data_IF_852010174593
#
_entry.id   IF_852010174593
#
_cell.length_a   1.000
_cell.length_b   1.000
_cell.length_c   1.000
_cell.angle_alpha   90.00
_cell.angle_beta   90.00
_cell.angle_gamma   90.00
#
_symmetry.space_group_name_H-M   'P 1'
#
loop_
_entity.id
_entity.type
_entity.pdbx_description
1 polymer ?
#
# COMPACT_ATOMS: atom_id res chain seq x y z
N UNK A 1 16.41 -12.97 -6.77
CA UNK A 1 15.92 -13.78 -5.02
C UNK A 1 15.44 -13.09 -3.74
N UNK A 2 14.65 -13.04 -3.92
CA UNK A 2 14.05 -12.08 -2.42
C UNK A 2 15.26 -12.46 -1.70
N UNK A 3 15.02 -12.15 0.09
CA UNK A 3 15.70 -12.50 1.09
C UNK A 3 15.25 -13.54 1.24
N UNK A 4 14.60 -14.69 2.09
CA UNK A 4 14.18 -16.05 2.75
C UNK A 4 13.55 -15.02 3.90
N UNK A 5 14.27 -14.43 4.68
CA UNK A 5 13.30 -13.75 5.42
C UNK A 5 12.38 -12.43 5.29
N UNK A 6 12.28 -11.84 4.05
CA UNK A 6 10.79 -10.82 3.98
C UNK A 6 10.17 -11.92 3.15
N UNK A 7 10.07 -13.58 2.44
CA UNK A 7 9.24 -13.83 2.30
C UNK A 7 8.58 -14.54 3.43
N UNK A 8 9.26 -14.67 4.27
CA UNK A 8 8.63 -15.80 5.87
C UNK A 8 8.02 -14.48 6.30
N UNK A 9 8.17 -13.26 6.43
CA UNK A 9 7.71 -12.28 6.84
C UNK A 9 6.04 -12.19 6.31
N UNK A 10 5.99 -11.93 4.88
CA UNK A 10 5.05 -11.74 3.84
C UNK A 10 3.86 -13.01 4.07
N UNK A 11 4.55 -14.05 4.29
CA UNK A 11 3.96 -15.79 4.75
C UNK A 11 2.95 -15.62 5.78
N UNK A 12 3.57 -14.86 6.66
CA UNK A 12 3.11 -14.77 8.41
C UNK A 12 2.14 -13.65 7.96
N UNK A 13 1.93 -12.61 7.35
CA UNK A 13 1.10 -11.82 7.52
C UNK A 13 -0.37 -12.10 6.25
N UNK A 14 -0.14 -13.14 5.48
CA UNK A 14 -0.81 -13.09 4.06
C UNK A 14 -1.20 -14.60 4.17
N UNK A 15 -0.94 -15.91 5.20
CA UNK A 15 -1.25 -16.95 5.44
C UNK A 15 -2.63 -17.46 5.80
N UNK A 16 -3.08 -18.55 5.74
CA UNK A 16 -4.22 -19.11 6.34
C UNK A 16 -4.37 -18.55 7.81
N UNK A 17 -5.80 -17.91 7.94
CA UNK A 17 -6.36 -17.55 9.68
C UNK A 17 -5.97 -18.72 10.41
N UNK A 18 -5.23 -18.27 11.65
CA UNK A 18 -5.56 -18.84 12.97
C UNK A 18 -6.23 -18.06 14.14
N UNK A 19 -7.74 -18.79 14.29
CA UNK A 19 -8.45 -18.69 15.12
C UNK A 19 -7.93 -17.75 16.40
N UNK A 20 -8.07 -16.74 16.88
CA UNK A 20 -7.76 -16.14 17.97
C UNK A 20 -5.72 -15.41 18.10
N UNK A 21 -5.46 -15.42 16.91
CA UNK A 21 -4.27 -15.01 16.56
C UNK A 21 -4.25 -13.51 15.60
N UNK A 22 -3.42 -12.51 16.56
CA UNK A 22 -3.55 -11.38 15.63
C UNK A 22 -2.56 -11.16 14.01
N UNK A 23 -2.77 -12.71 14.06
CA UNK A 23 -1.87 -13.01 12.36
C UNK A 23 -2.61 -13.71 11.85
N UNK A 24 -3.15 -14.21 10.84
CA UNK A 24 -2.47 -13.72 9.26
C UNK A 24 -3.48 -12.13 9.46
N UNK A 25 -2.69 -10.79 9.33
CA UNK A 25 -3.29 -9.21 8.65
C UNK A 25 -4.55 -10.02 7.67
N UNK A 26 -4.43 -10.25 6.60
CA UNK A 26 -5.48 -11.03 5.68
C UNK A 26 -5.24 -12.00 5.23
N UNK A 27 -6.85 -12.69 5.32
CA UNK A 27 -6.74 -13.93 4.17
C UNK A 27 -6.49 -14.23 2.66
N UNK A 28 -6.00 -14.37 2.57
CA UNK A 28 -5.93 -14.21 0.89
C UNK A 28 -6.36 -15.48 -0.11
N UNK A 29 -6.53 -16.83 0.52
CA UNK A 29 -6.70 -17.59 0.22
C UNK A 29 -8.16 -17.60 -0.51
N UNK A 30 -9.12 -16.83 -0.10
CA UNK A 30 -10.64 -16.90 -0.80
C UNK A 30 -10.92 -15.84 -1.96
N UNK A 31 -9.82 -14.94 -1.88
CA UNK A 31 -9.63 -14.13 -3.10
C UNK A 31 -9.04 -14.68 -4.11
N UNK A 32 -8.29 -15.45 -4.39
CA UNK A 32 -7.60 -15.98 -5.66
C UNK A 32 -8.76 -17.15 -6.15
N UNK A 33 -9.94 -17.52 -5.76
CA UNK A 33 -11.20 -18.21 -6.20
C UNK A 33 -12.07 -16.89 -6.47
N UNK A 34 -12.05 -15.62 -6.13
CA UNK A 34 -12.86 -14.85 -6.69
C UNK A 34 -13.33 -14.74 -7.87
N UNK A 35 -14.78 -14.41 -8.30
CA UNK A 35 -15.46 -14.54 -9.34
C UNK A 35 -14.92 -13.14 -10.07
N UNK A 36 -14.45 -12.07 -9.51
CA UNK A 36 -14.04 -10.79 -9.98
C UNK A 36 -12.49 -11.06 -10.32
N UNK A 37 -12.31 -11.24 -11.32
CA UNK A 37 -10.55 -11.64 -12.46
C UNK A 37 -9.82 -10.57 -12.13
N UNK A 38 -9.67 -9.34 -11.76
CA UNK A 38 -9.20 -8.48 -11.23
C UNK A 38 -8.55 -8.79 -9.51
N UNK A 39 -9.57 -8.99 -9.00
CA UNK A 39 -9.18 -9.07 -7.69
C UNK A 39 -8.65 -10.95 -7.38
N UNK A 40 -8.58 -11.72 -7.95
CA UNK A 40 -7.70 -12.63 -8.26
C UNK A 40 -6.51 -12.83 -8.78
N UNK A 41 -6.04 -11.76 -9.54
CA UNK A 41 -5.01 -11.67 -10.04
C UNK A 41 -4.08 -10.58 -8.69
N UNK A 42 -4.75 -9.83 -8.53
CA UNK A 42 -4.09 -9.08 -7.36
C UNK A 42 -3.77 -9.97 -6.11
N UNK A 43 -4.67 -10.56 -6.13
CA UNK A 43 -4.58 -12.24 -4.46
C UNK A 43 -3.69 -13.32 -5.05
N UNK A 44 -3.35 -13.44 -6.50
CA UNK A 44 -2.22 -14.62 -6.55
C UNK A 44 -0.65 -13.22 -6.03
N UNK A 45 -0.92 -12.12 -7.34
CA UNK A 45 0.23 -10.94 -6.73
C UNK A 45 1.17 -11.56 -5.59
N UNK A 46 0.06 -10.80 -4.55
CA UNK A 46 0.31 -11.18 -2.71
C UNK A 46 1.01 -12.20 -2.62
N UNK A 47 0.31 -13.37 -3.18
CA UNK A 47 0.90 -14.96 -2.88
C UNK A 47 1.58 -15.47 -3.59
N UNK A 48 1.79 -14.62 -4.26
CA UNK A 48 3.53 -14.97 -5.16
C UNK A 48 4.36 -14.10 -4.42
N UNK A 49 4.30 -12.99 -3.79
CA UNK A 49 5.49 -12.16 -3.37
C UNK A 49 5.96 -12.56 -2.13
N UNK A 50 4.79 -14.14 -1.42
CA UNK A 50 5.84 -14.67 -0.18
C UNK A 50 6.48 -16.11 -0.95
N UNK A 51 6.67 -16.40 -1.94
CA UNK A 51 7.79 -16.85 -2.83
C UNK A 51 7.25 -18.29 -2.83
N UNK A 52 8.28 -19.19 -3.41
CA UNK A 52 7.85 -20.45 -3.89
C UNK A 52 7.70 -21.67 -2.05
N UNK A 53 7.77 -20.77 -1.08
CA UNK A 53 7.51 -22.19 -0.13
C UNK A 53 6.26 -21.59 0.35
N UNK A 54 5.31 -20.59 -0.27
CA UNK A 54 4.08 -20.85 0.35
C UNK A 54 3.24 -21.84 -0.81
N UNK A 55 2.26 -22.29 0.38
CA UNK A 55 1.65 -23.90 -0.37
C UNK A 55 0.49 -23.35 -1.99
N UNK A 56 0.42 -21.70 -1.59
CA UNK A 56 -0.41 -21.52 -2.87
C UNK A 56 0.28 -20.99 -4.42
N UNK A 57 1.91 -20.84 -4.23
CA UNK A 57 2.85 -20.12 -5.03
C UNK A 57 2.89 -20.80 -6.45
N UNK A 58 2.48 -22.10 -6.89
CA UNK A 58 2.45 -22.57 -7.95
C UNK A 58 0.93 -22.23 -8.71
N UNK A 59 -0.02 -22.14 -8.28
CA UNK A 59 -1.29 -21.43 -8.52
C UNK A 59 -1.38 -20.00 -9.00
N UNK A 60 -0.58 -19.15 -7.92
CA UNK A 60 -0.84 -18.22 -8.12
C UNK A 60 -0.03 -17.86 -9.90
N UNK A 61 1.61 -17.85 -9.85
CA UNK A 61 2.02 -17.84 -10.79
C UNK A 61 1.44 -18.44 -12.00
N UNK A 62 0.83 -18.93 -12.31
CA UNK A 62 -0.32 -19.50 -12.83
C UNK A 62 -1.24 -18.53 -13.30
N UNK A 63 -1.96 -18.17 -12.68
CA UNK A 63 -2.69 -17.15 -12.72
C UNK A 63 -2.37 -15.98 -12.94
N UNK A 64 -1.14 -15.37 -12.81
CA UNK A 64 -0.42 -14.12 -13.29
C UNK A 64 0.43 -14.17 -15.00
N UNK A 65 0.59 -15.98 -15.23
CA UNK A 65 0.83 -15.55 -16.56
C UNK A 65 -0.25 -15.82 -17.61
N UNK A 66 -1.55 -16.50 -16.76
CA UNK A 66 -2.51 -17.15 -17.53
C UNK A 66 -3.96 -16.30 -16.54
N UNK A 67 -4.15 -14.92 -17.05
CA UNK A 67 -5.11 -14.30 -16.07
C UNK A 67 -6.55 -15.22 -16.67
N UNK A 68 -7.38 -14.89 -15.80
CA UNK A 68 -8.87 -15.38 -15.81
C UNK A 68 -10.14 -14.33 -16.36
N UNK A 69 -10.82 -14.90 -17.51
CA UNK A 69 -12.01 -13.99 -18.15
C UNK A 69 -11.06 -13.01 -18.81
N UNK A 70 -11.84 -11.64 -19.09
CA UNK A 70 -10.97 -10.66 -19.85
C UNK A 70 -10.19 -9.45 -19.53
N UNK A 71 -9.38 -10.27 -18.47
CA UNK A 71 -8.25 -9.30 -17.79
C UNK A 71 -7.13 -9.17 -18.52
N UNK A 72 -6.80 -7.84 -19.28
CA UNK A 72 -5.65 -7.65 -20.04
C UNK A 72 -4.23 -8.38 -19.65
N UNK A 73 -3.82 -9.05 -20.82
CA UNK A 73 -2.53 -9.88 -20.49
C UNK A 73 -1.35 -8.79 -19.68
N UNK A 74 -1.51 -7.31 -20.38
CA UNK A 74 -0.46 -6.53 -19.52
C UNK A 74 -0.61 -5.95 -18.19
N UNK A 75 -1.54 -6.41 -17.61
CA UNK A 75 -1.67 -6.20 -16.23
C UNK A 75 -1.14 -7.48 -15.47
N UNK A 76 -1.30 -8.95 -15.88
CA UNK A 76 -0.53 -10.30 -15.47
C UNK A 76 0.96 -9.49 -15.63
N UNK A 77 1.61 -9.30 -16.84
CA UNK A 77 2.91 -8.77 -17.19
C UNK A 77 3.13 -7.50 -15.60
N UNK A 78 2.48 -6.51 -15.92
CA UNK A 78 2.78 -6.01 -15.00
C UNK A 78 3.24 -5.79 -13.45
N UNK A 79 2.30 -7.16 -12.85
CA UNK A 79 2.45 -8.07 -11.66
C UNK A 79 3.59 -8.77 -11.79
N UNK A 80 3.98 -9.53 -12.54
CA UNK A 80 5.20 -10.26 -12.71
C UNK A 80 6.29 -9.46 -12.68
N UNK A 81 6.45 -8.10 -13.44
CA UNK A 81 7.47 -7.31 -13.53
C UNK A 81 7.54 -6.67 -12.10
N UNK A 82 6.73 -6.16 -11.60
CA UNK A 82 6.57 -6.18 -10.05
C UNK A 82 7.57 -6.57 -9.29
N UNK A 83 6.91 -8.22 -8.93
CA UNK A 83 7.79 -9.31 -7.94
C UNK A 83 8.81 -9.45 -8.85
N UNK A 84 9.85 -8.89 -9.88
CA UNK A 84 11.03 -8.95 -9.91
C UNK A 84 11.77 -7.75 -9.41
N UNK A 85 10.50 -6.23 -9.90
CA UNK A 85 11.55 -5.15 -9.05
C UNK A 85 11.63 -5.30 -7.88
N UNK A 86 10.33 -5.50 -7.34
CA UNK A 86 10.48 -6.07 -5.99
C UNK A 86 11.87 -6.76 -5.07
N UNK A 87 11.71 -7.72 -5.57
CA UNK A 87 13.33 -8.87 -5.25
C UNK A 87 13.97 -8.43 -5.26
N UNK A 88 14.55 -7.43 -6.97
CA UNK A 88 16.28 -7.05 -6.60
C UNK A 88 15.83 -6.16 -5.73
N UNK A 89 15.02 -5.00 -5.48
CA UNK A 89 14.86 -4.37 -4.79
C UNK A 89 15.22 -4.19 -3.41
N UNK A 90 14.78 -5.35 -2.40
CA UNK A 90 14.68 -5.77 -1.45
C UNK A 90 16.25 -6.63 -1.33
N UNK A 91 16.43 -7.27 -2.43
CA UNK A 91 17.69 -7.99 -2.58
C UNK A 91 18.95 -6.97 -2.68
N UNK A 92 18.83 -5.71 -3.39
CA UNK A 92 19.75 -4.91 -3.28
C UNK A 92 19.95 -4.00 -1.75
N UNK A 93 18.61 -4.04 -1.05
CA UNK A 93 18.86 -3.10 0.01
C UNK A 93 19.47 -3.79 1.27
N UNK A 94 18.86 -5.22 1.40
CA UNK A 94 20.19 -6.34 1.90
C UNK A 94 21.65 -6.12 1.76
N UNK A 95 22.14 -6.19 1.07
CA UNK A 95 23.19 -5.90 0.62
C UNK A 95 24.26 -4.39 0.88
N UNK A 96 23.13 -3.29 1.08
CA UNK A 96 23.67 -1.79 1.15
C UNK A 96 23.45 -1.78 2.51
N UNK A 97 22.44 -1.79 3.33
CA UNK A 97 21.80 -1.47 4.62
C UNK A 97 21.71 -2.76 5.58
N UNK A 98 22.71 -2.50 6.10
CA UNK A 98 22.95 -3.37 7.45
C UNK A 98 22.33 -3.17 8.54
N UNK A 99 21.67 -2.17 8.75
CA UNK A 99 20.22 -1.59 9.27
C UNK A 99 18.79 -2.40 9.25
N UNK A 100 18.76 -2.11 7.77
CA UNK A 100 17.49 -2.38 7.51
C UNK A 100 17.77 -4.53 7.82
N UNK A 101 18.44 -5.13 7.32
CA UNK A 101 19.07 -6.40 6.98
C UNK A 101 18.76 -7.21 9.04
N UNK A 102 19.15 -5.95 9.51
CA UNK A 102 19.32 -6.69 11.07
C UNK A 102 17.52 -6.91 11.47
N UNK A 103 17.08 -5.47 10.82
CA UNK A 103 15.72 -5.17 11.62
C UNK A 103 14.90 -6.46 10.50
N UNK A 104 15.00 -6.44 9.42
CA UNK A 104 14.41 -7.87 8.45
C UNK A 104 14.36 -9.13 9.26
N UNK A 105 15.66 -9.60 9.49
CA UNK A 105 15.92 -10.52 10.22
C UNK A 105 15.26 -10.90 11.73
N UNK A 106 15.38 -9.70 13.15
CA UNK A 106 14.76 -9.97 13.90
C UNK A 106 13.25 -9.71 13.90
N UNK A 107 12.35 -9.11 12.66
CA UNK A 107 11.01 -9.14 12.63
C UNK A 107 10.52 -10.75 11.88
N UNK A 108 11.37 -11.54 11.27
CA UNK A 108 11.21 -12.17 10.55
C UNK A 108 11.29 -13.43 11.83
N UNK A 109 12.28 -13.57 12.86
CA UNK A 109 13.02 -14.65 13.82
C UNK A 109 11.63 -14.54 14.82
N UNK A 110 10.86 -12.48 15.20
CA UNK A 110 9.69 -13.09 16.04
C UNK A 110 8.75 -13.26 15.65
N UNK A 111 8.50 -13.43 14.44
CA UNK A 111 7.02 -13.49 13.42
C UNK A 111 7.11 -14.99 13.19
N UNK A 112 8.25 -15.65 13.11
CA UNK A 112 8.45 -17.20 12.82
C UNK A 112 8.48 -17.74 14.30
N UNK A 113 8.59 -17.53 15.66
CA UNK A 113 8.15 -18.05 16.68
C UNK A 113 6.79 -18.78 16.82
N UNK A 114 6.63 -19.99 16.27
CA UNK A 114 5.12 -20.67 16.28
C UNK A 114 5.27 -21.57 17.36
N UNK A 115 4.03 -21.14 17.61
CA UNK A 115 2.82 -21.75 18.56
C UNK A 115 1.56 -20.88 18.48
N UNK A 116 0.36 -21.55 19.04
CA UNK A 116 -0.82 -21.01 19.27
C UNK A 116 -0.82 -19.50 20.52
N UNK A 117 -0.27 -18.38 19.93
CA UNK A 117 0.12 -17.28 20.49
C UNK A 117 1.86 -17.36 21.16
N UNK A 118 2.32 -16.59 19.53
CA UNK A 118 3.19 -15.96 19.55
C UNK A 118 3.83 -15.09 20.53
N UNK A 119 3.03 -15.17 21.60
CA UNK A 119 3.20 -14.17 22.73
C UNK A 119 2.96 -12.68 22.47
N UNK A 120 2.66 -12.42 21.21
CA UNK A 120 2.02 -11.19 20.55
C UNK A 120 0.70 -11.23 20.34
N UNK A 121 0.10 -9.98 21.25
CA UNK A 121 -1.23 -9.56 21.29
C UNK A 121 -1.02 -8.10 19.41
N UNK A 122 -2.61 -8.18 19.51
CA UNK A 122 -2.42 -7.25 17.80
C UNK A 122 -1.54 -6.31 17.91
N UNK A 123 -1.23 -5.22 19.04
CA UNK A 123 -0.23 -4.51 19.42
C UNK A 123 0.55 -4.34 18.93
N UNK A 124 1.51 -5.39 20.10
CA UNK A 124 2.85 -5.80 19.49
C UNK A 124 3.20 -6.61 18.32
N UNK A 125 2.30 -7.17 17.75
CA UNK A 125 2.25 -7.52 16.19
C UNK A 125 2.28 -6.38 15.33
N UNK A 126 1.59 -5.41 15.20
CA UNK A 126 1.94 -3.95 14.58
C UNK A 126 2.85 -3.48 14.76
N UNK A 127 3.25 -3.45 16.14
CA UNK A 127 4.35 -2.65 16.29
C UNK A 127 6.19 -3.11 15.88
N UNK A 128 5.96 -4.97 15.05
CA UNK A 128 6.81 -5.36 14.91
C UNK A 128 6.83 -5.32 13.27
N UNK A 129 5.52 -5.14 12.70
CA UNK A 129 5.58 -5.02 11.44
C UNK A 129 5.86 -3.63 11.45
N UNK A 130 5.32 -2.45 11.96
CA UNK A 130 5.88 -1.09 11.41
C UNK A 130 6.85 -0.98 11.49
N UNK A 131 7.71 -1.89 12.48
CA UNK A 131 9.47 -1.21 12.68
C UNK A 131 10.42 -1.85 11.25
N UNK A 132 9.59 -2.60 10.16
CA UNK A 132 9.78 -3.42 8.99
C UNK A 132 9.22 -2.09 7.88
N UNK A 133 7.93 -1.72 8.01
CA UNK A 133 6.97 -1.09 6.81
C UNK A 133 6.83 0.27 7.28
N UNK A 134 7.40 0.76 8.46
CA UNK A 134 6.77 2.31 8.76
C UNK A 134 7.50 2.48 9.90
N UNK A 135 8.84 2.51 10.29
CA UNK A 135 9.53 2.71 11.60
C UNK A 135 9.39 3.98 12.28
N UNK A 136 8.36 4.71 11.44
CA UNK A 136 8.16 6.01 12.43
C UNK A 136 6.80 6.19 12.96
N UNK A 137 5.78 4.83 12.92
CA UNK A 137 4.84 4.70 13.94
C UNK A 137 5.30 4.00 14.65
N UNK A 138 6.34 3.65 14.60
CA UNK A 138 7.06 2.73 15.70
C UNK A 138 6.67 3.24 17.69
N UNK A 139 5.80 2.83 18.23
CA UNK A 139 5.90 3.41 19.69
C UNK A 139 4.52 4.99 19.60
N UNK A 140 3.60 4.61 18.81
CA UNK A 140 2.72 5.46 18.61
C UNK A 140 1.64 5.07 19.06
N UNK A 141 1.21 3.82 19.14
CA UNK A 141 -0.14 2.43 19.91
C UNK A 141 0.11 3.31 21.79
N UNK A 142 -0.98 3.74 21.88
CA UNK A 142 -1.28 4.17 23.22
C UNK A 142 -0.10 5.56 23.68
N UNK A 143 0.41 6.36 22.80
CA UNK A 143 0.86 7.10 22.96
C UNK A 143 0.86 8.56 21.78
N UNK A 144 -0.16 8.11 21.46
CA UNK A 144 -0.83 9.07 20.33
C UNK A 144 -0.57 10.78 20.48
N UNK A 145 -1.12 11.24 21.83
CA UNK A 145 -1.32 12.54 22.48
C UNK A 145 0.12 13.08 22.71
N UNK A 146 1.23 11.99 23.22
CA UNK A 146 2.61 12.47 23.48
C UNK A 146 3.47 12.97 21.81
N UNK A 147 2.90 11.63 20.81
CA UNK A 147 3.68 11.72 19.89
C UNK A 147 3.06 13.16 19.08
N UNK A 148 1.85 13.24 18.82
CA UNK A 148 0.81 14.04 18.09
C UNK A 148 2.08 15.67 18.51
N UNK A 149 1.99 15.70 20.21
CA UNK A 149 2.72 16.75 20.74
C UNK A 149 4.28 16.72 20.15
N UNK A 150 5.28 15.96 20.46
CA UNK A 150 6.49 16.13 19.61
C UNK A 150 6.73 16.56 18.11
N UNK A 151 5.69 16.20 17.52
CA UNK A 151 5.56 16.43 16.13
C UNK A 151 5.24 17.30 16.23
N UNK A 152 4.17 18.51 16.64
CA UNK A 152 3.75 19.75 16.68
C UNK A 152 5.12 20.52 17.27
N UNK A 153 5.92 20.09 17.93
CA UNK A 153 7.16 20.77 18.33
C UNK A 153 8.46 20.95 17.53
N UNK A 154 8.29 20.32 16.85
CA UNK A 154 9.49 19.98 15.85
C UNK A 154 8.97 20.50 14.28
N UNK A 155 7.80 20.94 14.21
CA UNK A 155 7.57 21.90 13.08
C UNK A 155 8.04 23.25 13.34
N UNK A 156 8.59 23.58 11.93
CA UNK A 156 8.75 24.79 11.97
C UNK A 156 7.42 25.92 11.87
N UNK A 157 6.71 25.09 11.35
CA UNK A 157 5.15 26.03 11.02
C UNK A 157 4.02 26.22 12.65
N UNK A 158 3.74 27.56 12.83
CA UNK A 158 3.42 27.84 13.73
C UNK A 158 1.66 27.67 13.53
N UNK A 159 0.47 27.13 13.83
CA UNK A 159 -0.65 26.47 13.25
C UNK A 159 -1.29 27.90 14.46
N UNK A 160 -1.58 28.71 13.44
CA UNK A 160 -2.65 29.81 13.96
C UNK A 160 -4.47 29.37 14.24
N UNK A 161 -4.64 28.74 13.84
CA UNK A 161 -5.91 28.61 13.56
C UNK A 161 -6.15 26.69 13.01
N UNK A 162 -7.06 26.03 13.81
CA UNK A 162 -7.79 24.77 13.27
C UNK A 162 -8.93 24.54 12.25
N UNK A 163 -8.83 24.00 10.99
CA UNK A 163 -9.65 24.02 10.24
C UNK A 163 -10.93 23.94 10.99
N UNK A 164 -11.98 24.62 10.44
CA UNK A 164 -13.44 24.33 11.37
C UNK A 164 -13.95 23.09 10.79
N UNK A 165 -13.63 22.09 10.02
CA UNK A 165 -14.42 20.95 9.66
C UNK A 165 -12.87 19.80 9.23
N UNK A 166 -12.76 19.43 10.39
CA UNK A 166 -11.03 18.76 10.47
C UNK A 166 -11.44 17.01 9.33
N UNK A 167 -10.51 16.69 9.04
CA UNK A 167 -10.73 15.42 8.66
C UNK A 167 -10.70 14.95 9.90
N UNK A 168 -11.69 13.86 10.21
CA UNK A 168 -12.23 13.71 11.44
C UNK A 168 -12.02 11.35 10.63
N UNK A 169 -12.16 10.83 9.92
CA UNK A 169 -11.78 9.71 9.65
C UNK A 169 -10.85 9.69 8.21
N UNK A 170 -9.42 9.62 8.14
CA UNK A 170 -8.63 10.56 6.88
C UNK A 170 -9.22 8.49 6.10
N UNK A 171 -9.71 7.23 6.30
CA UNK A 171 -9.41 6.18 5.81
C UNK A 171 -10.80 6.47 4.59
N UNK A 172 -11.58 7.17 5.22
CA UNK A 172 -13.33 7.41 4.67
C UNK A 172 -13.23 8.68 3.82
N UNK A 173 -12.54 9.65 4.49
CA UNK A 173 -12.86 11.02 3.68
C UNK A 173 -11.69 11.77 2.90
N UNK A 174 -10.59 10.81 3.10
CA UNK A 174 -9.35 10.87 2.06
C UNK A 174 -9.30 9.65 1.72
N UNK A 175 -9.80 9.80 -0.02
CA UNK A 175 -9.70 8.78 -0.71
C UNK A 175 -8.51 8.40 -1.34
N UNK A 176 -7.40 7.40 -0.85
CA UNK A 176 -6.59 7.04 -0.58
C UNK A 176 -6.67 6.03 -2.32
N UNK A 177 -7.48 6.91 -3.46
CA UNK A 177 -7.15 6.49 -4.71
C UNK A 177 -5.89 6.58 -5.10
N UNK A 178 -5.28 5.43 -5.60
CA UNK A 178 -3.78 5.51 -6.09
C UNK A 178 -3.81 6.36 -6.84
N UNK A 179 -2.30 6.89 -6.71
CA UNK A 179 -0.87 7.63 -7.17
C UNK A 179 -1.30 8.72 -8.23
N UNK A 180 -2.81 9.07 -8.88
CA UNK A 180 -2.28 10.20 -9.38
C UNK A 180 -3.10 11.33 -8.68
N UNK A 181 -2.85 12.37 -8.12
CA UNK A 181 -3.99 13.34 -7.69
C UNK A 181 -4.05 13.98 -9.10
N UNK A 182 -5.37 13.95 -9.85
CA UNK A 182 -5.67 14.94 -10.93
C UNK A 182 -6.16 16.62 -10.41
N UNK A 183 -5.54 17.39 -10.94
CA UNK A 183 -6.00 18.90 -10.88
C UNK A 183 -6.51 19.26 -12.38
N UNK A 184 -7.17 20.68 -11.88
CA UNK A 184 -7.94 21.48 -13.72
C UNK A 184 -6.82 21.34 -14.54
N UNK A 185 -7.22 21.38 -15.98
CA UNK A 185 -6.11 22.23 -16.75
C UNK A 185 -5.21 23.04 -16.53
N UNK A 186 -4.57 23.14 -17.12
CA UNK A 186 -2.76 24.63 -16.96
C UNK A 186 -3.83 25.74 -17.87
N UNK A 187 -4.18 26.84 -17.07
CA UNK A 187 -4.53 27.98 -17.87
C UNK A 187 -3.98 28.23 -19.41
N UNK A 188 -3.28 27.62 -19.92
CA UNK A 188 -2.21 27.41 -21.43
C UNK A 188 -2.47 26.40 -22.01
N UNK A 189 -3.90 25.46 -21.27
CA UNK A 189 -4.72 24.52 -22.26
C UNK A 189 -5.97 24.63 -21.84
N UNK A 190 -6.99 25.49 -23.13
CA UNK A 190 -8.69 25.32 -23.22
C UNK A 190 -8.95 24.00 -22.73
N UNK A 191 -9.94 23.32 -21.80
CA UNK A 191 -11.11 22.68 -21.20
C UNK A 191 -11.70 22.21 -22.50
N UNK A 192 -11.99 23.19 -23.22
CA UNK A 192 -12.70 23.07 -24.97
C UNK A 192 -11.93 21.99 -25.77
N UNK A 193 -10.52 22.21 -25.54
CA UNK A 193 -9.10 21.84 -26.65
C UNK A 193 -9.06 20.50 -26.32
N UNK A 194 -9.53 20.05 -25.08
CA UNK A 194 -9.37 18.36 -24.36
C UNK A 194 -9.98 17.50 -25.16
N UNK A 195 -9.50 16.11 -25.97
CA UNK A 195 -10.04 15.32 -26.54
C UNK A 195 -10.83 14.33 -25.52
N UNK A 196 -12.12 14.91 -24.36
CA UNK A 196 -12.68 14.15 -23.74
C UNK A 196 -14.27 14.45 -23.87
N UNK A 197 -14.90 13.36 -23.62
CA UNK A 197 -16.38 13.72 -23.87
C UNK A 197 -16.68 15.11 -22.87
N UNK A 198 -17.84 15.59 -23.88
CA UNK A 198 -18.58 16.48 -23.07
C UNK A 198 -19.13 16.61 -21.81
N UNK A 199 -19.67 15.58 -21.36
CA UNK A 199 -19.77 15.43 -20.27
C UNK A 199 -18.66 16.20 -18.75
N UNK A 200 -17.60 15.47 -19.40
CA UNK A 200 -16.67 15.31 -18.82
C UNK A 200 -15.36 16.75 -18.53
N UNK A 201 -15.57 17.53 -19.55
CA UNK A 201 -15.54 18.87 -19.85
C UNK A 201 -16.55 20.17 -18.60
N UNK A 202 -17.81 19.39 -19.00
CA UNK A 202 -18.42 20.13 -18.37
C UNK A 202 -18.03 19.98 -16.84
N UNK A 203 -17.99 18.84 -16.50
CA UNK A 203 -17.71 18.80 -14.60
C UNK A 203 -15.80 19.49 -14.59
N UNK A 204 -15.32 19.64 -15.46
CA UNK A 204 -14.48 20.20 -14.88
C UNK A 204 -13.95 21.95 -15.22
N UNK A 205 -14.93 22.39 -15.75
CA UNK A 205 -15.55 23.72 -15.86
C UNK A 205 -17.03 24.23 -15.02
N UNK A 206 -17.22 23.02 -14.15
CA UNK A 206 -17.62 23.39 -12.88
C UNK A 206 -16.14 23.45 -11.85
N UNK A 207 -15.81 22.46 -11.69
CA UNK A 207 -14.58 22.34 -11.29
C UNK A 207 -13.40 23.44 -10.98
N UNK A 208 -13.30 24.05 -12.03
CA UNK A 208 -12.58 25.13 -12.08
C UNK A 208 -12.99 26.34 -11.57
N UNK A 209 -14.28 26.68 -11.16
CA UNK A 209 -14.78 27.40 -10.64
C UNK A 209 -15.60 27.11 -9.36
N UNK A 210 -15.00 25.91 -8.44
CA UNK A 210 -14.98 25.52 -7.45
C UNK A 210 -13.44 26.16 -6.58
N UNK A 211 -13.66 26.45 -5.22
CA UNK A 211 -12.32 27.20 -4.51
C UNK A 211 -11.69 26.21 -3.74
N UNK A 212 -10.47 25.82 -4.22
CA UNK A 212 -9.43 24.77 -4.01
C UNK A 212 -9.76 24.86 -1.97
N UNK A 213 -10.16 24.08 -1.55
CA UNK A 213 -9.81 23.65 0.22
C UNK A 213 -8.71 22.90 0.45
N UNK A 214 -7.95 22.01 -0.54
CA UNK A 214 -7.07 22.13 -0.04
C UNK A 214 -5.93 21.91 -0.56
N UNK A 215 -4.88 21.89 -0.39
CA UNK A 215 -3.76 21.64 -1.31
C UNK A 215 -3.05 19.96 -1.30
N UNK A 216 -2.85 19.59 -2.49
CA UNK A 216 -2.31 18.50 -2.96
C UNK A 216 -0.58 18.45 -3.08
N UNK A 217 0.02 17.41 -2.73
CA UNK A 217 1.43 17.48 -3.05
C UNK A 217 1.69 17.05 -4.49
N UNK A 218 2.25 17.35 -5.67
CA UNK A 218 2.41 16.95 -6.92
C UNK A 218 0.97 16.89 -7.74
N UNK A 219 0.24 17.26 -7.44
CA UNK A 219 -1.29 17.38 -8.30
C UNK A 219 -0.57 17.39 -9.99
N UNK A 220 -1.57 16.33 -11.01
CA UNK A 220 -1.11 16.16 -12.57
C UNK A 220 -2.08 17.13 -12.77
N UNK A 221 -1.60 18.12 -13.77
CA UNK A 221 -2.87 18.90 -14.53
C UNK A 221 -3.62 17.82 -15.51
N UNK A 222 -4.93 17.66 -15.98
CA UNK A 222 -5.41 17.02 -17.08
C UNK A 222 -5.31 17.29 -18.15
N UNK A 223 -5.03 16.84 -18.94
CA UNK A 223 -4.51 17.21 -20.11
C UNK A 223 -2.76 17.66 -20.29
N UNK A 224 -2.13 16.93 -19.55
CA UNK A 224 -0.51 16.95 -19.86
C UNK A 224 -0.50 15.59 -20.62
N UNK A 225 0.77 15.66 -21.51
CA UNK A 225 1.60 14.84 -21.71
C UNK A 225 2.32 13.62 -20.55
N UNK A 226 2.26 12.35 -20.88
CA UNK A 226 3.06 11.39 -19.86
C UNK A 226 4.30 11.41 -20.02
#
# INVERSE_FOLDING_TARGET
>A
MVSQAFESVLRRMLGPHVEGGPLPLFDIEPWLDSDEPVAALGAAFLVASCGPSHPLFERASELLVEPRGEVPEALGQLYRSGLTLIGDEIGRVVKTDGDFTERLSAVAERLSADGPGSGLDAVATAEVLWSLFFPEAVGIIGHEARREAELRDTRTVTITQLRPDPIMDPSRQVLFTSNVLLTVPSSKHPIEDLAYPQAMRDDLLRATGEHQIFWYDHPIQIGVEP
#
